data_IF_721086481384
#
_entry.id   IF_721086481384
#
_cell.length_a   1.000
_cell.length_b   1.000
_cell.length_c   1.000
_cell.angle_alpha   90.00
_cell.angle_beta   90.00
_cell.angle_gamma   90.00
#
_symmetry.space_group_name_H-M   'P 1'
#
loop_
_entity.id
_entity.type
_entity.pdbx_description
1 polymer ?
#
# COMPACT_ATOMS: atom_id res chain seq x y z
N UNK A 1 -60.72 20.15 -51.25
CA UNK A 1 -59.67 21.02 -50.90
C UNK A 1 -58.82 19.99 -50.36
N UNK A 2 -57.26 20.05 -51.23
CA UNK A 2 -56.62 18.62 -51.70
C UNK A 2 -55.03 19.13 -49.93
N UNK A 3 -55.49 17.87 -49.07
CA UNK A 3 -54.42 17.89 -48.25
C UNK A 3 -52.97 17.03 -48.70
N UNK A 4 -52.17 17.53 -48.77
CA UNK A 4 -50.73 17.27 -49.25
C UNK A 4 -49.88 16.35 -47.60
N UNK A 5 -49.84 15.28 -48.19
CA UNK A 5 -49.03 14.13 -47.44
C UNK A 5 -47.40 14.79 -47.79
N UNK A 6 -46.76 15.05 -47.12
CA UNK A 6 -45.14 15.38 -46.92
C UNK A 6 -44.33 14.49 -46.42
N UNK A 7 -43.82 13.23 -47.38
CA UNK A 7 -43.08 12.11 -46.68
C UNK A 7 -41.73 12.69 -46.27
N UNK A 8 -41.20 12.76 -44.89
CA UNK A 8 -39.90 12.99 -44.79
C UNK A 8 -39.30 11.87 -44.60
N UNK A 9 -38.79 12.01 -45.48
CA UNK A 9 -37.10 10.35 -45.47
C UNK A 9 -36.67 10.55 -44.35
N UNK A 10 -36.14 10.43 -43.76
CA UNK A 10 -34.85 10.65 -42.34
C UNK A 10 -34.10 9.31 -43.17
N UNK A 11 -32.80 9.64 -43.76
CA UNK A 11 -32.17 8.35 -44.04
C UNK A 11 -30.77 8.44 -42.50
N UNK A 12 -31.04 7.63 -41.88
CA UNK A 12 -29.96 7.74 -40.67
C UNK A 12 -28.87 7.07 -41.46
N UNK A 13 -27.95 7.77 -41.08
CA UNK A 13 -26.38 7.06 -41.54
C UNK A 13 -26.10 5.79 -40.32
N UNK A 14 -26.10 5.58 -40.34
CA UNK A 14 -25.33 4.33 -39.29
C UNK A 14 -23.96 4.00 -39.51
N UNK A 15 -23.11 5.10 -38.69
CA UNK A 15 -21.40 4.80 -38.49
C UNK A 15 -21.22 3.61 -37.62
N UNK A 16 -20.59 2.70 -38.38
CA UNK A 16 -20.89 1.35 -38.12
C UNK A 16 -19.55 1.68 -37.04
N UNK A 17 -19.66 1.26 -35.58
CA UNK A 17 -18.43 1.73 -34.50
C UNK A 17 -17.89 0.03 -34.58
N UNK A 18 -16.51 0.12 -35.16
CA UNK A 18 -15.43 -0.91 -35.06
C UNK A 18 -15.25 -0.45 -33.38
N UNK A 19 -16.04 -1.63 -33.11
CA UNK A 19 -15.32 -2.42 -31.43
C UNK A 19 -14.37 -3.52 -31.76
N UNK A 20 -13.01 -2.93 -31.11
CA UNK A 20 -12.19 -3.61 -31.38
C UNK A 20 -11.42 -4.64 -30.35
N UNK A 21 -12.03 -5.76 -30.05
CA UNK A 21 -11.43 -7.26 -28.75
C UNK A 21 -9.75 -6.59 -28.81
N UNK A 22 -9.36 -6.17 -27.88
CA UNK A 22 -8.41 -6.41 -27.34
C UNK A 22 -8.07 -7.64 -26.80
N UNK A 23 -6.97 -8.66 -27.58
CA UNK A 23 -6.98 -10.17 -26.93
C UNK A 23 -5.61 -9.87 -26.59
N UNK A 24 -5.17 -10.58 -25.82
CA UNK A 24 -3.78 -10.65 -25.14
C UNK A 24 -3.38 -12.16 -25.17
N UNK A 25 -2.07 -12.86 -26.01
CA UNK A 25 -1.80 -14.16 -25.49
C UNK A 25 -0.40 -14.15 -24.89
N UNK A 26 -0.22 -15.10 -24.22
CA UNK A 26 1.01 -15.48 -23.30
C UNK A 26 2.49 -14.66 -24.05
N UNK A 27 2.48 -14.80 -25.15
CA UNK A 27 3.38 -14.21 -26.55
C UNK A 27 3.46 -12.67 -26.34
N UNK A 28 2.48 -12.42 -25.84
CA UNK A 28 2.19 -10.41 -26.10
C UNK A 28 3.00 -10.30 -24.74
N UNK A 29 2.98 -10.52 -23.75
CA UNK A 29 3.50 -10.63 -22.63
C UNK A 29 5.18 -10.78 -22.29
N UNK A 30 5.18 -11.34 -23.01
CA UNK A 30 7.17 -11.91 -23.29
C UNK A 30 7.71 -10.99 -23.76
N UNK A 31 6.95 -10.16 -24.63
CA UNK A 31 7.76 -8.68 -25.04
C UNK A 31 7.79 -7.43 -23.97
N UNK A 32 6.97 -7.91 -23.09
CA UNK A 32 6.94 -6.82 -22.30
C UNK A 32 8.12 -6.79 -20.89
N UNK A 33 8.40 -5.48 -20.60
CA UNK A 33 9.37 -5.38 -19.43
C UNK A 33 8.33 -6.10 -18.05
N UNK A 34 8.77 -6.72 -17.60
CA UNK A 34 8.21 -7.84 -16.33
C UNK A 34 8.82 -7.56 -15.14
N UNK A 35 8.47 -7.36 -13.87
CA UNK A 35 9.83 -8.25 -12.81
C UNK A 35 9.94 -9.60 -13.00
N UNK A 36 11.18 -9.48 -13.25
CA UNK A 36 11.67 -11.38 -13.48
C UNK A 36 11.52 -12.16 -11.80
N UNK A 37 11.07 -13.06 -11.91
CA UNK A 37 10.70 -14.32 -11.07
C UNK A 37 9.33 -13.83 -10.23
N UNK A 38 9.22 -12.67 -10.55
CA UNK A 38 7.46 -12.52 -9.75
C UNK A 38 6.86 -13.27 -10.90
N UNK A 39 6.71 -12.76 -12.13
CA UNK A 39 5.95 -13.40 -13.01
C UNK A 39 6.08 -14.50 -14.01
N UNK A 40 5.32 -15.16 -13.85
CA UNK A 40 5.56 -16.95 -14.90
C UNK A 40 4.48 -16.52 -16.37
N UNK A 41 5.12 -16.06 -17.32
CA UNK A 41 4.68 -16.42 -18.53
C UNK A 41 4.54 -17.65 -19.20
N UNK A 42 3.11 -17.98 -19.66
CA UNK A 42 3.19 -19.02 -19.82
C UNK A 42 2.26 -19.39 -21.39
N UNK A 43 2.08 -20.56 -22.08
CA UNK A 43 1.21 -19.96 -23.43
C UNK A 43 -0.33 -19.96 -22.89
N UNK A 44 -0.66 -20.09 -22.02
CA UNK A 44 -2.21 -19.77 -21.31
C UNK A 44 -2.59 -18.62 -20.92
N UNK A 45 -1.27 -17.94 -20.15
CA UNK A 45 -1.52 -16.67 -19.91
C UNK A 45 -0.90 -16.61 -18.64
N UNK A 46 -0.48 -15.53 -17.65
CA UNK A 46 0.32 -14.76 -16.73
C UNK A 46 -0.19 -15.69 -15.54
N UNK A 47 0.86 -16.66 -14.51
CA UNK A 47 0.71 -16.89 -13.15
C UNK A 47 1.84 -15.97 -12.41
N UNK A 48 1.24 -15.04 -11.68
CA UNK A 48 2.05 -14.63 -10.44
C UNK A 48 2.51 -15.74 -9.53
N UNK A 49 3.95 -15.60 -8.67
CA UNK A 49 4.67 -16.16 -7.91
C UNK A 49 3.93 -15.93 -6.59
N UNK A 50 3.52 -16.81 -6.21
CA UNK A 50 2.75 -16.49 -4.86
C UNK A 50 3.90 -16.28 -3.84
N UNK A 51 3.57 -15.43 -2.74
CA UNK A 51 4.59 -15.32 -1.76
C UNK A 51 3.62 -16.19 -0.42
N UNK A 52 3.96 -17.31 -0.40
CA UNK A 52 3.46 -18.07 0.72
C UNK A 52 4.31 -18.38 2.37
N UNK A 53 5.38 -17.35 1.66
CA UNK A 53 6.29 -17.33 3.68
C UNK A 53 6.11 -16.44 4.48
N UNK A 54 5.11 -15.80 5.22
CA UNK A 54 5.35 -15.09 6.00
C UNK A 54 6.58 -14.25 6.56
N UNK A 55 6.93 -13.41 6.69
CA UNK A 55 8.17 -12.76 6.72
C UNK A 55 7.97 -11.49 7.57
N UNK A 56 8.91 -11.03 8.93
CA UNK A 56 9.25 -9.51 8.93
C UNK A 56 9.64 -8.46 8.24
N UNK A 57 8.95 -7.67 7.50
CA UNK A 57 9.31 -6.95 6.67
C UNK A 57 10.00 -5.44 7.28
N UNK A 58 10.09 -5.38 8.62
CA UNK A 58 10.77 -4.42 9.11
C UNK A 58 12.38 -4.89 9.58
N UNK A 59 12.39 -6.47 9.07
CA UNK A 59 14.44 -7.11 9.52
C UNK A 59 15.33 -7.05 8.59
N UNK A 60 14.75 -6.87 7.57
CA UNK A 60 16.13 -6.16 6.78
C UNK A 60 15.27 -5.01 5.48
N UNK A 61 14.43 -4.14 6.02
CA UNK A 61 13.91 -2.91 5.75
C UNK A 61 15.06 -2.31 5.06
N UNK A 62 16.15 -1.86 6.80
CA UNK A 62 16.88 -0.71 5.83
C UNK A 62 18.00 -1.17 4.51
N UNK A 63 17.79 -2.55 4.05
CA UNK A 63 18.54 -3.01 2.34
C UNK A 63 17.86 -2.07 1.47
N UNK A 64 16.43 -1.92 1.46
CA UNK A 64 15.80 -1.19 0.52
C UNK A 64 15.32 -0.09 0.45
N UNK A 65 16.26 1.24 1.25
CA UNK A 65 15.69 2.40 1.80
C UNK A 65 15.67 3.26 0.52
N UNK A 66 15.03 3.66 -0.32
CA UNK A 66 14.86 3.75 -1.54
C UNK A 66 14.52 5.67 -2.22
N UNK A 67 13.74 6.45 -1.08
CA UNK A 67 13.50 7.66 -1.99
C UNK A 67 13.62 8.81 -0.81
N UNK A 68 14.15 9.88 -0.57
CA UNK A 68 13.73 10.75 0.77
C UNK A 68 12.59 11.46 0.46
N UNK A 69 11.87 11.11 1.53
CA UNK A 69 10.82 11.99 2.29
C UNK A 69 10.21 12.65 2.71
N UNK A 70 10.52 14.13 2.12
CA UNK A 70 10.63 14.99 3.34
C UNK A 70 12.25 15.98 3.70
N UNK A 71 12.08 16.11 4.85
CA UNK A 71 13.48 17.31 5.03
C UNK A 71 14.77 16.00 5.57
N UNK A 72 14.16 14.40 6.19
CA UNK A 72 14.80 14.00 6.79
C UNK A 72 15.64 12.87 6.30
N UNK A 73 15.56 13.14 4.74
CA UNK A 73 16.24 12.43 3.74
C UNK A 73 15.99 10.77 3.59
N UNK A 74 16.75 9.66 3.32
CA UNK A 74 16.47 8.13 2.90
C UNK A 74 16.72 7.40 4.37
N UNK A 75 16.38 7.96 5.27
CA UNK A 75 16.38 6.82 6.86
C UNK A 75 15.03 5.96 7.16
N UNK A 76 15.66 4.76 7.44
CA UNK A 76 14.90 3.94 7.86
C UNK A 76 13.90 4.36 8.44
N UNK A 77 14.17 4.87 10.38
CA UNK A 77 13.39 5.38 10.87
C UNK A 77 13.64 7.17 11.63
N UNK A 78 12.61 7.67 11.38
CA UNK A 78 12.24 9.33 11.65
C UNK A 78 11.19 9.58 12.28
N UNK A 79 12.04 10.39 13.55
CA UNK A 79 11.19 11.37 14.49
C UNK A 79 11.76 12.53 14.93
N UNK A 80 11.05 13.27 15.03
CA UNK A 80 11.62 14.62 15.01
C UNK A 80 11.67 15.16 17.04
N UNK A 81 11.59 13.56 17.83
CA UNK A 81 12.26 13.24 19.39
C UNK A 81 13.53 12.66 19.14
N UNK A 82 14.18 12.67 19.94
CA UNK A 82 15.39 11.25 20.53
C UNK A 82 15.45 10.16 18.78
N UNK A 83 15.73 11.37 17.98
CA UNK A 83 16.17 10.85 16.46
C UNK A 83 17.35 10.27 16.41
N UNK A 84 18.38 10.16 17.83
CA UNK A 84 19.96 9.32 17.58
C UNK A 84 19.02 7.69 17.82
N UNK A 85 18.38 7.00 18.86
CA UNK A 85 17.77 6.26 19.27
C UNK A 85 16.53 5.23 18.09
N UNK A 86 16.54 6.75 17.26
CA UNK A 86 15.32 5.63 16.13
C UNK A 86 15.18 4.70 15.61
N UNK A 87 16.11 4.16 15.50
CA UNK A 87 16.58 3.10 14.70
C UNK A 87 16.45 1.88 15.62
N UNK A 88 16.53 2.03 16.77
CA UNK A 88 16.02 1.10 17.72
C UNK A 88 14.96 0.18 17.70
N UNK A 89 14.09 1.24 17.14
CA UNK A 89 12.16 0.74 17.22
C UNK A 89 12.36 -0.74 16.08
N UNK A 90 13.92 -0.71 15.30
CA UNK A 90 13.14 -1.54 13.64
C UNK A 90 14.52 -2.44 14.03
N UNK A 91 15.45 -3.03 15.02
CA UNK A 91 16.76 -3.68 14.74
C UNK A 91 16.83 -4.54 15.07
N UNK A 92 15.04 -5.25 15.55
CA UNK A 92 15.19 -6.97 16.11
C UNK A 92 15.81 -7.24 17.43
N UNK A 93 16.15 -6.29 18.23
CA UNK A 93 16.97 -6.51 19.51
C UNK A 93 15.75 -6.45 20.86
N UNK A 94 15.00 -7.25 21.61
CA UNK A 94 13.78 -6.47 22.52
C UNK A 94 14.40 -6.30 23.56
N UNK A 95 15.68 -6.03 23.88
CA UNK A 95 16.62 -4.98 24.88
C UNK A 95 16.69 -3.77 24.29
N UNK A 96 16.73 -3.19 23.04
CA UNK A 96 16.77 -2.42 22.87
C UNK A 96 15.71 -1.46 22.65
N UNK A 97 15.20 0.37 22.30
CA UNK A 97 14.07 0.48 22.45
C UNK A 97 14.12 2.35 22.18
N UNK A 98 13.45 2.59 20.97
CA UNK A 98 13.03 4.10 20.76
C UNK A 98 12.53 4.92 22.26
N UNK A 99 12.64 5.58 22.78
CA UNK A 99 12.46 6.87 23.91
C UNK A 99 12.04 8.00 23.54
N UNK A 100 10.52 8.87 23.21
CA UNK A 100 10.82 10.14 23.16
C UNK A 100 11.79 10.91 24.30
N UNK A 101 12.25 11.65 23.68
CA UNK A 101 13.12 13.00 24.30
C UNK A 101 11.55 13.50 25.50
N UNK A 102 11.96 12.99 27.01
CA UNK A 102 10.87 13.99 27.84
C UNK A 102 10.50 15.79 27.55
N UNK A 103 11.39 16.03 26.84
CA UNK A 103 11.58 17.72 27.45
C UNK A 103 11.17 18.09 25.71
N UNK A 104 10.85 17.23 25.04
CA UNK A 104 9.82 17.87 23.65
C UNK A 104 8.23 18.07 23.78
N UNK A 105 7.58 18.57 23.22
CA UNK A 105 6.46 18.03 22.97
C UNK A 105 5.68 16.98 22.54
N UNK A 106 4.29 16.76 23.03
CA UNK A 106 4.19 15.06 22.91
C UNK A 106 3.69 15.12 21.63
N UNK A 107 3.39 16.22 20.67
CA UNK A 107 3.21 16.35 19.15
C UNK A 107 4.51 15.76 18.20
N UNK A 108 5.89 15.61 19.05
CA UNK A 108 6.70 15.37 18.47
C UNK A 108 7.13 13.51 19.05
N UNK A 109 6.06 13.13 19.24
CA UNK A 109 6.64 11.50 19.80
C UNK A 109 6.30 10.79 19.46
N UNK A 110 6.61 10.85 17.91
CA UNK A 110 6.11 9.82 16.89
C UNK A 110 7.19 9.09 16.02
N UNK A 111 7.15 7.92 15.53
CA UNK A 111 8.22 7.47 14.87
C UNK A 111 7.37 6.82 13.02
N UNK A 112 8.09 7.31 12.21
CA UNK A 112 8.04 6.77 11.23
C UNK A 112 8.86 5.43 10.84
N UNK A 113 8.14 4.80 10.14
CA UNK A 113 9.43 3.66 9.68
C UNK A 113 8.97 3.19 8.06
N UNK A 114 10.25 3.66 7.71
CA UNK A 114 10.41 3.30 5.91
C UNK A 114 10.23 1.66 5.77
N UNK A 115 9.61 1.12 5.16
CA UNK A 115 10.40 -0.20 4.87
C UNK A 115 11.39 0.27 3.20
N UNK A 116 11.53 0.88 2.97
CA UNK A 116 12.16 0.75 1.50
C UNK A 116 11.26 0.33 0.08
N UNK A 117 10.54 -0.68 0.64
CA UNK A 117 9.34 -1.39 -0.73
C UNK A 117 7.87 -1.17 -0.11
N UNK A 118 7.20 -1.60 -1.04
CA UNK A 118 5.81 -1.93 -0.71
C UNK A 118 5.96 -3.62 -0.16
N UNK A 119 5.08 -3.75 0.62
CA UNK A 119 4.75 -5.09 0.95
C UNK A 119 3.27 -5.42 1.32
N UNK A 120 2.85 -6.89 1.43
CA UNK A 120 1.41 -6.83 1.48
C UNK A 120 1.85 -7.85 3.28
N UNK A 121 1.10 -7.06 3.71
CA UNK A 121 1.74 -6.72 5.47
C UNK A 121 -0.07 -7.44 6.12
N UNK A 122 -0.08 -8.71 6.33
CA UNK A 122 -1.66 -9.04 7.06
C UNK A 122 -1.59 -8.13 8.55
N UNK A 123 -0.60 -7.93 8.92
CA UNK A 123 -0.77 -7.60 10.58
C UNK A 123 0.37 -6.62 11.08
N UNK A 124 0.59 -5.32 11.88
CA UNK A 124 1.76 -4.87 12.73
C UNK A 124 1.57 -5.25 13.69
N UNK A 125 2.62 -5.54 14.66
CA UNK A 125 2.83 -5.75 15.80
C UNK A 125 3.65 -4.66 16.73
N UNK A 126 3.29 -4.10 17.78
CA UNK A 126 4.23 -3.01 18.11
C UNK A 126 4.40 -4.01 19.70
N UNK A 127 5.61 -3.38 19.71
CA UNK A 127 6.54 -4.35 20.82
C UNK A 127 6.76 -3.25 21.95
N UNK A 128 6.64 -2.90 23.07
CA UNK A 128 7.19 -2.22 24.20
C UNK A 128 7.81 -2.89 25.00
N UNK A 129 8.99 -1.89 26.00
CA UNK A 129 9.65 -2.93 26.68
C UNK A 129 8.28 -2.77 27.99
N UNK A 130 8.75 -3.69 29.29
CA UNK A 130 8.02 -2.97 29.95
C UNK A 130 8.97 -3.98 31.58
N UNK A 131 9.76 -3.06 31.42
CA UNK A 131 11.00 -3.13 32.63
C UNK A 131 10.83 -1.38 33.16
N UNK A 132 11.80 -1.80 34.04
CA UNK A 132 12.34 -0.36 35.45
C UNK A 132 12.72 0.88 34.36
N UNK A 133 12.33 1.97 34.22
CA UNK A 133 12.49 3.25 33.63
C UNK A 133 11.68 2.67 31.92
N UNK A 134 11.68 1.78 31.47
CA UNK A 134 11.11 1.92 30.02
C UNK A 134 9.29 0.93 30.46
N UNK A 135 8.23 1.81 30.14
CA UNK A 135 6.57 1.01 30.38
C UNK A 135 5.75 1.31 28.61
N UNK A 136 5.44 0.38 28.33
CA UNK A 136 4.15 0.63 27.18
C UNK A 136 3.55 1.95 27.36
N UNK A 137 3.16 2.58 25.98
CA UNK A 137 2.70 3.67 26.30
C UNK A 137 1.24 3.51 26.76
N UNK A 138 0.15 4.50 27.48
CA UNK A 138 -0.90 3.74 27.89
C UNK A 138 -1.92 4.15 26.48
N UNK A 139 -1.38 5.26 26.22
CA UNK A 139 -2.43 5.69 24.82
C UNK A 139 -1.21 6.28 23.25
N UNK A 140 -1.90 5.19 21.95
CA UNK A 140 -0.88 5.56 21.01
C UNK A 140 -1.70 5.30 19.94
N UNK A 141 -1.03 5.83 18.82
CA UNK A 141 -2.40 5.27 17.38
C UNK A 141 -1.19 5.09 16.27
N UNK A 142 -1.69 4.03 15.49
CA UNK A 142 -0.60 3.41 14.62
C UNK A 142 -1.10 3.63 13.30
N UNK A 143 -0.62 4.18 12.51
CA UNK A 143 -0.78 4.58 11.00
C UNK A 143 0.06 3.75 10.20
N UNK A 144 -0.61 3.34 8.95
CA UNK A 144 0.36 3.27 7.83
C UNK A 144 -0.38 3.82 6.40
N UNK A 145 0.72 3.75 5.33
CA UNK A 145 0.63 4.51 4.03
C UNK A 145 1.19 3.18 3.23
N UNK A 146 0.77 3.21 1.95
CA UNK A 146 1.04 2.64 1.02
C UNK A 146 2.47 3.44 0.16
N UNK A 147 2.91 4.58 0.71
CA UNK A 147 4.50 4.91 0.32
C UNK A 147 4.00 6.35 -0.79
N UNK A 148 2.54 6.32 -1.54
CA UNK A 148 2.61 6.40 -2.90
C UNK A 148 2.33 8.27 -2.26
N UNK A 149 3.00 9.14 -2.76
CA UNK A 149 2.69 10.38 -2.87
C UNK A 149 1.36 11.13 -3.40
N UNK A 150 0.62 11.62 -3.24
CA UNK A 150 -0.89 12.14 -3.56
C UNK A 150 -0.39 13.44 -4.42
N UNK A 151 -0.40 13.12 -5.50
CA UNK A 151 -0.58 14.70 -7.01
C UNK A 151 -1.65 15.49 -6.76
N UNK A 152 -1.09 16.95 -6.67
CA UNK A 152 -2.56 17.90 -7.02
C UNK A 152 -1.87 19.12 -6.19
N UNK A 153 -1.25 19.10 -5.29
CA UNK A 153 -1.02 20.25 -3.96
C UNK A 153 0.73 20.74 -4.77
N UNK A 154 1.23 22.01 -3.98
CA UNK A 154 2.03 22.78 -3.97
C UNK A 154 3.48 21.61 -3.53
N UNK A 155 2.85 20.33 -2.93
CA UNK A 155 4.52 19.52 -2.04
C UNK A 155 3.82 18.19 -2.32
N UNK A 156 4.97 17.22 -2.63
CA UNK A 156 4.36 15.93 -2.47
C UNK A 156 4.01 15.50 -1.11
N UNK A 157 3.09 14.65 -0.69
CA UNK A 157 2.41 14.48 0.21
C UNK A 157 2.09 12.99 0.80
N UNK A 158 2.55 12.06 1.43
CA UNK A 158 2.36 11.07 1.58
C UNK A 158 1.18 10.66 2.74
N UNK A 159 -0.14 10.28 1.98
CA UNK A 159 -1.63 10.39 3.38
C UNK A 159 -0.91 8.91 4.02
N UNK A 160 -1.19 9.23 5.86
CA UNK A 160 -1.06 8.04 6.56
C UNK A 160 -3.03 7.93 6.82
N UNK A 161 -3.30 6.46 6.70
CA UNK A 161 -4.80 6.28 7.46
C UNK A 161 -4.12 5.05 8.87
N UNK A 162 -5.15 6.19 9.82
CA UNK A 162 -4.87 5.41 10.45
C UNK A 162 -5.48 3.52 11.30
N UNK A 163 -4.57 2.97 11.36
CA UNK A 163 -4.56 1.33 11.66
C UNK A 163 -5.72 1.14 12.44
N UNK A 164 -4.87 1.68 14.19
CA UNK A 164 -5.38 1.84 15.23
C UNK A 164 -5.35 1.93 16.05
N UNK A 165 -5.53 1.88 17.50
CA UNK A 165 -5.15 2.73 18.84
C UNK A 165 -6.10 1.39 20.19
N UNK A 166 -5.17 1.70 20.80
CA UNK A 166 -5.77 1.39 22.54
C UNK A 166 -7.60 2.15 22.38
N UNK A 167 -8.40 1.37 22.94
CA UNK A 167 -9.22 1.91 23.44
C UNK A 167 -9.19 2.28 24.82
N UNK A 168 -8.88 0.96 25.96
CA UNK A 168 -8.29 1.67 27.39
C UNK A 168 -6.94 1.75 27.32
N UNK A 169 -6.60 2.31 28.76
CA UNK A 169 -4.95 2.44 28.98
C UNK A 169 -4.39 1.19 28.73
N UNK A 170 -3.29 1.11 27.72
CA UNK A 170 -2.90 -0.05 27.14
C UNK A 170 -1.85 -0.70 28.40
N UNK A 171 -1.72 -1.37 28.93
CA UNK A 171 -0.96 -2.28 29.75
C UNK A 171 -0.04 -3.29 29.01
N UNK A 172 0.16 -3.69 28.42
CA UNK A 172 0.55 -5.17 27.14
C UNK A 172 1.77 -4.16 26.29
N UNK A 173 2.55 -5.11 26.42
CA UNK A 173 4.06 -5.43 25.85
C UNK A 173 4.03 -5.60 24.37
N UNK A 174 2.86 -6.47 23.76
CA UNK A 174 2.62 -6.62 22.63
C UNK A 174 1.27 -6.07 22.07
N UNK A 175 1.11 -5.53 20.73
CA UNK A 175 -0.15 -5.08 20.75
C UNK A 175 -0.22 -5.43 19.11
N UNK A 176 -1.22 -6.00 18.39
CA UNK A 176 -1.51 -6.52 17.34
C UNK A 176 -2.52 -5.57 16.57
N UNK A 177 -2.17 -5.12 15.52
CA UNK A 177 -3.41 -4.80 14.43
C UNK A 177 -3.32 -5.56 13.42
N UNK A 178 -4.35 -6.00 12.81
CA UNK A 178 -4.74 -6.81 11.59
C UNK A 178 -4.89 -5.79 10.55
N UNK A 179 -4.05 -5.71 9.20
CA UNK A 179 -3.95 -5.32 8.14
C UNK A 179 -5.06 -6.33 6.99
N UNK A 180 -6.38 -5.56 7.14
CA UNK A 180 -7.12 -6.03 6.09
C UNK A 180 -6.56 -5.34 4.66
N UNK A 181 -6.54 -5.64 3.70
CA UNK A 181 -6.17 -5.50 2.26
C UNK A 181 -7.66 -5.63 1.30
N UNK A 182 -8.73 -4.39 1.87
CA UNK A 182 -9.44 -4.65 1.11
C UNK A 182 -9.47 -4.65 -0.29
N UNK A 183 -9.81 -5.92 -0.74
CA UNK A 183 -10.22 -6.04 -2.42
C UNK A 183 -8.82 -6.83 -2.78
N UNK A 184 -8.59 -7.63 -1.99
CA UNK A 184 -7.76 -9.11 -2.75
C UNK A 184 -8.95 -9.90 -2.58
N UNK A 185 -9.63 -9.83 -3.29
CA UNK A 185 -10.57 -11.18 -3.95
C UNK A 185 -8.73 -11.89 -4.17
N UNK A 186 -9.69 -13.14 -3.61
CA UNK A 186 -8.67 -13.87 -4.47
C UNK A 186 -8.64 -13.82 -6.02
N UNK A 187 -7.65 -13.79 -6.82
CA UNK A 187 -7.39 -14.34 -8.50
C UNK A 187 -7.98 -15.35 -8.36
N UNK A 188 -8.95 -16.05 -8.29
CA UNK A 188 -9.67 -17.09 -8.92
C UNK A 188 -9.41 -16.88 -10.08
N UNK A 189 -9.22 -17.55 -10.81
CA UNK A 189 -9.41 -17.20 -12.07
C UNK A 189 -10.89 -17.40 -12.84
N UNK A 190 -11.96 -17.54 -11.57
CA UNK A 190 -13.15 -18.39 -11.96
C UNK A 190 -14.10 -17.11 -12.40
N UNK A 191 -13.62 -15.67 -12.53
CA UNK A 191 -14.36 -14.52 -13.32
C UNK A 191 -13.58 -14.60 -15.09
N UNK A 192 -14.01 -15.97 -15.56
CA UNK A 192 -14.34 -16.02 -16.67
C UNK A 192 -15.66 -15.78 -17.37
N UNK A 193 -16.14 -14.60 -16.75
CA UNK A 193 -17.11 -14.44 -17.33
C UNK A 193 -16.72 -13.26 -18.96
N UNK A 194 -17.45 -14.55 -19.66
CA UNK A 194 -17.22 -13.85 -21.20
C UNK A 194 -17.64 -12.49 -21.82
N UNK A 195 -18.47 -11.82 -21.05
CA UNK A 195 -19.29 -11.02 -21.48
C UNK A 195 -19.33 -9.40 -20.97
N UNK A 196 -18.16 -8.95 -20.43
CA UNK A 196 -17.84 -7.49 -19.61
C UNK A 196 -17.11 -6.43 -20.28
N UNK A 197 -18.01 -5.94 -20.97
CA UNK A 197 -16.88 -4.32 -22.08
C UNK A 197 -16.88 -3.76 -21.19
N UNK A 198 -15.30 -3.39 -20.96
CA UNK A 198 -14.96 -1.74 -20.43
C UNK A 198 -15.29 -0.90 -21.55
N UNK A 199 -15.94 0.33 -20.91
CA UNK A 199 -16.18 1.60 -22.14
C UNK A 199 -15.41 2.55 -21.65
N UNK A 200 -14.50 2.77 -22.06
CA UNK A 200 -13.59 4.45 -22.13
C UNK A 200 -14.46 4.80 -22.31
N UNK A 201 -14.68 6.13 -21.22
CA UNK A 201 -15.09 7.57 -22.15
C UNK A 201 -13.32 8.67 -22.27
#
# INVERSE_FOLDING_TARGET
MKTLQLAVAFLLFAVAANSQNLRFAGSDFASWAHPQGLVEVRPQGIKVKRFDQRFNAVANAREFSGQSIGEYGQRFARTPSNQQQADLAGDQDPNTWWKPDPDTPVQSWWLELDLGRSVVADKVRVRFPNREGAKPFNFFSVYVSPGIPVFGGRAKRIVYRRLGRPINNNTESLVEFDLTTTGLASATGEHRLRHHTLRAL
#
